data_IF_020239042926
#
_entry.id   IF_020239042926
#
_cell.length_a   1.000
_cell.length_b   1.000
_cell.length_c   1.000
_cell.angle_alpha   90.00
_cell.angle_beta   90.00
_cell.angle_gamma   90.00
#
_symmetry.space_group_name_H-M   'P 1'
#
loop_
_entity.id
_entity.type
_entity.pdbx_description
1 polymer ?
#
# COMPACT_ATOMS: atom_id res chain seq x y z
N UNK A 1 0.54 46.51 -55.80
CA UNK A 1 1.31 45.59 -55.28
C UNK A 1 1.26 46.09 -53.52
N UNK A 2 0.69 47.04 -53.22
CA UNK A 2 0.69 46.89 -51.50
C UNK A 2 -0.68 45.74 -50.59
N UNK A 3 -1.34 45.49 -51.71
CA UNK A 3 -2.49 45.12 -51.32
C UNK A 3 -1.89 43.65 -50.57
N UNK A 4 -1.34 43.02 -50.93
CA UNK A 4 -1.11 41.54 -51.07
C UNK A 4 0.17 41.37 -50.28
N UNK A 5 0.87 42.40 -49.55
CA UNK A 5 1.60 42.15 -48.08
C UNK A 5 0.71 42.00 -46.89
N UNK A 6 -0.09 43.01 -46.89
CA UNK A 6 -1.29 43.01 -45.88
C UNK A 6 -2.29 41.66 -45.89
N UNK A 7 -2.54 40.70 -46.38
CA UNK A 7 -3.06 39.90 -46.46
C UNK A 7 -1.85 39.12 -46.09
N UNK A 8 -0.85 38.60 -46.99
CA UNK A 8 -0.08 37.37 -45.83
C UNK A 8 0.05 37.90 -44.54
N UNK A 9 0.50 38.98 -43.90
CA UNK A 9 0.60 39.50 -42.48
C UNK A 9 -0.42 38.61 -41.59
N UNK A 10 -1.79 39.09 -42.24
CA UNK A 10 -2.79 38.47 -41.72
C UNK A 10 -3.25 36.97 -41.43
N UNK A 11 -2.71 36.40 -42.37
CA UNK A 11 -2.37 34.73 -42.54
C UNK A 11 -2.00 34.31 -41.66
N UNK A 12 -0.62 35.05 -41.27
CA UNK A 12 0.32 34.51 -40.25
C UNK A 12 -0.05 34.71 -38.85
N UNK A 13 -0.15 35.90 -38.46
CA UNK A 13 -1.28 36.01 -36.98
C UNK A 13 -2.85 34.80 -36.67
N UNK A 14 -3.17 34.45 -37.57
CA UNK A 14 -4.55 33.15 -37.33
C UNK A 14 -3.93 32.11 -37.08
N UNK A 15 -2.08 31.29 -37.70
CA UNK A 15 -1.83 30.36 -37.22
C UNK A 15 -1.11 30.19 -36.51
N UNK A 16 -0.69 31.01 -35.78
CA UNK A 16 -0.17 31.31 -34.46
C UNK A 16 -1.01 31.07 -33.49
N UNK A 17 -2.19 31.72 -33.71
CA UNK A 17 -3.41 31.64 -32.38
C UNK A 17 -3.97 30.63 -32.37
N UNK A 18 -3.58 29.69 -33.49
CA UNK A 18 -4.07 28.06 -33.39
C UNK A 18 -3.23 27.37 -32.62
N UNK A 19 -2.33 26.78 -32.61
CA UNK A 19 -1.38 26.22 -32.52
C UNK A 19 -0.93 26.47 -30.96
N UNK A 20 -1.16 27.71 -30.32
CA UNK A 20 -1.17 28.19 -29.27
C UNK A 20 -2.66 27.52 -28.30
N UNK A 21 -3.82 27.44 -28.39
CA UNK A 21 -4.59 27.01 -28.51
C UNK A 21 -4.78 25.45 -28.33
N UNK A 22 -4.26 24.82 -29.51
CA UNK A 22 -4.05 23.32 -29.30
C UNK A 22 -2.80 22.87 -28.24
N UNK A 23 -2.03 23.28 -28.05
CA UNK A 23 -0.77 23.04 -26.99
C UNK A 23 -1.60 22.94 -25.63
N UNK A 24 -2.51 23.86 -25.12
CA UNK A 24 -3.16 24.08 -24.08
C UNK A 24 -3.96 23.16 -23.79
N UNK A 25 -4.71 22.80 -24.66
CA UNK A 25 -5.63 21.64 -24.40
C UNK A 25 -4.97 20.37 -24.50
N UNK A 26 -3.51 20.00 -24.93
CA UNK A 26 -2.83 18.65 -24.51
C UNK A 26 -2.64 18.62 -23.97
N UNK A 27 -2.31 20.00 -23.12
CA UNK A 27 -1.22 19.89 -21.44
C UNK A 27 -2.57 19.58 -20.31
N UNK A 28 -3.64 20.31 -20.64
CA UNK A 28 -4.47 19.93 -19.49
C UNK A 28 -5.42 18.07 -19.64
N UNK A 29 -4.96 17.67 -21.02
CA UNK A 29 -5.64 16.44 -20.83
C UNK A 29 -4.58 15.09 -19.72
N UNK A 30 -3.18 15.84 -20.56
CA UNK A 30 -2.07 15.39 -20.11
C UNK A 30 -1.70 15.25 -18.59
N UNK A 31 -2.51 16.64 -17.66
CA UNK A 31 -2.47 16.61 -16.65
C UNK A 31 -3.42 15.81 -15.64
N UNK A 32 -4.48 15.52 -16.52
CA UNK A 32 -5.77 14.77 -15.88
C UNK A 32 -5.59 13.43 -15.76
N UNK A 33 -4.83 13.40 -16.75
CA UNK A 33 -4.35 11.34 -16.69
C UNK A 33 -3.53 11.11 -15.56
N UNK A 34 -2.48 12.08 -15.74
CA UNK A 34 -1.77 11.99 -14.14
C UNK A 34 -2.01 12.11 -13.13
N UNK A 35 -3.22 12.05 -12.90
CA UNK A 35 -4.35 12.55 -11.85
C UNK A 35 -5.32 11.12 -11.73
N UNK A 36 -5.67 10.14 -12.31
CA UNK A 36 -5.86 8.94 -12.50
C UNK A 36 -5.24 7.83 -12.07
N UNK A 37 -4.07 7.63 -12.26
CA UNK A 37 -3.05 6.88 -12.32
C UNK A 37 -3.00 6.55 -10.64
N UNK A 38 -3.37 7.42 -9.48
CA UNK A 38 -3.48 6.98 -7.97
C UNK A 38 -4.65 6.52 -7.89
N UNK A 39 -4.66 5.16 -8.78
CA UNK A 39 -5.53 3.89 -7.89
C UNK A 39 -4.62 3.46 -6.66
N UNK A 40 -4.95 3.88 -5.53
CA UNK A 40 -4.69 3.36 -4.00
C UNK A 40 -4.76 1.22 -3.95
N UNK A 41 -4.24 1.15 -4.13
CA UNK A 41 -4.07 -0.17 -4.71
C UNK A 41 -3.88 -0.30 -2.84
N UNK A 42 -5.32 -0.73 -2.39
CA UNK A 42 -5.30 -1.19 -1.02
C UNK A 42 -4.97 -2.94 -0.85
N UNK A 43 -3.96 -2.98 -0.26
CA UNK A 43 -3.55 -4.14 -0.51
C UNK A 43 -3.66 -3.73 1.46
N UNK A 44 -4.61 -5.22 1.72
CA UNK A 44 -5.14 -5.96 3.11
C UNK A 44 -3.89 -6.45 4.55
N UNK A 45 -2.39 -5.39 3.61
CA UNK A 45 -1.72 -6.06 4.06
C UNK A 45 -0.85 -4.58 5.35
N UNK A 46 -0.05 -5.52 6.33
CA UNK A 46 -0.04 -4.45 7.33
C UNK A 46 1.65 -3.35 6.54
N UNK A 47 1.28 -2.17 6.85
CA UNK A 47 3.02 -1.57 6.52
C UNK A 47 3.50 -1.92 7.32
N UNK A 48 4.64 -1.39 7.15
CA UNK A 48 6.03 -0.49 8.07
C UNK A 48 5.59 -0.09 9.53
N UNK A 49 6.03 -0.59 10.35
CA UNK A 49 5.23 0.61 11.89
C UNK A 49 3.83 1.21 12.13
N UNK A 50 3.27 0.06 11.29
CA UNK A 50 1.69 -0.07 11.32
C UNK A 50 1.50 -1.08 12.10
N UNK A 51 0.58 -0.61 13.75
CA UNK A 51 0.57 -1.84 14.04
C UNK A 51 -1.48 -2.14 13.85
N UNK A 52 -1.48 -3.43 13.86
CA UNK A 52 -2.71 -3.78 13.78
C UNK A 52 -2.97 -4.82 15.05
N UNK A 53 -4.53 -4.66 15.77
CA UNK A 53 -5.05 -5.47 16.54
C UNK A 53 -5.21 -6.84 15.91
N UNK A 54 -5.28 -7.48 17.03
CA UNK A 54 -4.82 -9.04 16.87
C UNK A 54 -5.96 -9.76 17.79
N UNK A 55 -7.20 -10.33 17.35
CA UNK A 55 -8.55 -10.95 18.44
C UNK A 55 -8.11 -12.27 18.26
N UNK A 56 -8.05 -13.35 18.87
CA UNK A 56 -7.74 -14.94 18.96
C UNK A 56 -8.25 -15.62 20.10
N UNK A 57 -9.97 -15.23 20.35
CA UNK A 57 -10.68 -15.48 21.35
C UNK A 57 -10.57 -15.11 22.37
N UNK A 58 -10.31 -15.73 23.58
CA UNK A 58 -9.27 -14.89 24.88
C UNK A 58 -8.22 -14.24 24.80
N UNK A 59 -7.64 -14.66 23.61
CA UNK A 59 -6.57 -14.01 23.31
C UNK A 59 -6.43 -12.63 22.78
N UNK A 60 -5.85 -11.50 22.83
CA UNK A 60 -5.84 -10.26 22.34
C UNK A 60 -4.34 -9.62 22.57
N UNK A 61 -4.39 -8.79 20.97
CA UNK A 61 -2.68 -8.09 21.25
C UNK A 61 -2.40 -7.25 20.19
N UNK A 62 -1.51 -6.80 19.54
CA UNK A 62 -1.17 -6.26 18.33
C UNK A 62 0.24 -7.08 17.52
N UNK A 63 -0.02 -6.19 16.18
CA UNK A 63 1.14 -7.13 15.58
C UNK A 63 1.87 -5.74 14.68
N UNK A 64 2.87 -5.72 14.47
CA UNK A 64 3.53 -4.75 13.73
C UNK A 64 4.94 -5.58 12.76
N UNK A 65 5.54 -4.89 11.44
CA UNK A 65 6.05 -5.02 11.42
C UNK A 65 7.64 -4.05 10.91
N UNK A 66 9.02 -3.87 10.53
CA UNK A 66 9.83 -3.51 10.57
C UNK A 66 10.55 -4.13 9.23
N UNK A 67 11.35 -3.31 8.17
CA UNK A 67 11.68 -3.76 7.14
C UNK A 67 13.92 -3.51 7.80
N UNK A 68 14.00 -4.75 7.54
CA UNK A 68 15.20 -4.79 8.05
C UNK A 68 16.41 -5.91 6.82
N UNK A 69 17.61 -5.45 7.03
CA UNK A 69 18.74 -6.00 6.04
C UNK A 69 18.34 -7.70 6.12
N UNK A 70 18.18 -8.22 7.42
CA UNK A 70 17.69 -10.10 6.85
C UNK A 70 16.21 -10.49 6.83
N UNK A 71 15.76 -9.47 6.72
CA UNK A 71 14.35 -9.55 6.82
C UNK A 71 13.45 -8.85 7.30
N UNK A 72 12.01 -8.95 7.34
CA UNK A 72 10.84 -8.31 7.89
C UNK A 72 10.90 -8.95 9.25
N UNK A 73 11.27 -8.08 10.50
CA UNK A 73 11.01 -8.20 11.77
C UNK A 73 9.65 -8.09 12.13
N UNK A 74 8.53 -8.82 12.69
CA UNK A 74 7.20 -9.13 12.90
C UNK A 74 6.70 -9.18 14.14
N UNK A 75 6.18 -8.05 15.17
CA UNK A 75 6.62 -8.26 16.19
C UNK A 75 5.13 -8.07 17.23
N UNK A 76 4.87 -9.07 17.42
CA UNK A 76 4.06 -9.69 17.82
C UNK A 76 3.46 -9.68 19.48
N UNK A 77 2.67 -8.80 20.05
CA UNK A 77 2.69 -8.79 21.02
C UNK A 77 1.09 -9.45 21.80
N UNK A 78 0.62 -10.78 22.70
CA UNK A 78 -0.30 -10.95 22.86
C UNK A 78 -0.50 -11.16 24.28
N UNK A 79 -1.56 -10.66 24.58
CA UNK A 79 -2.14 -11.20 26.45
C UNK A 79 -3.45 -12.06 26.44
N UNK A 80 -3.16 -12.92 27.61
CA UNK A 80 -4.33 -13.92 27.73
C UNK A 80 -5.72 -12.98 28.84
N UNK A 81 -6.93 -12.34 27.78
CA UNK A 81 -7.52 -11.41 28.40
C UNK A 81 -6.67 -10.02 28.96
N UNK A 82 -7.90 -9.51 29.92
CA UNK A 82 -7.22 -8.06 30.35
C UNK A 82 -6.47 -8.44 31.26
N UNK A 83 -6.12 -9.46 32.34
CA UNK A 83 -5.24 -9.42 33.45
C UNK A 83 -3.96 -10.60 32.78
N UNK A 84 -4.04 -11.17 32.16
CA UNK A 84 -2.90 -11.66 31.45
C UNK A 84 -1.46 -11.20 30.91
N UNK A 85 -0.58 -11.86 31.66
CA UNK A 85 1.08 -11.33 31.60
C UNK A 85 1.24 -10.97 29.81
N UNK A 86 1.29 -10.08 29.10
CA UNK A 86 1.48 -9.97 27.64
C UNK A 86 2.79 -10.82 27.58
N UNK A 87 3.11 -11.43 26.38
CA UNK A 87 3.65 -12.57 25.74
C UNK A 87 4.19 -11.61 24.37
N UNK A 88 5.65 -11.06 24.16
CA UNK A 88 6.41 -10.49 23.29
C UNK A 88 6.73 -11.68 22.25
N UNK A 89 6.18 -11.88 21.14
CA UNK A 89 7.11 -12.90 19.97
C UNK A 89 7.74 -11.91 18.66
N UNK A 90 9.16 -12.08 18.16
CA UNK A 90 10.03 -11.83 17.10
C UNK A 90 9.94 -12.56 16.48
N UNK A 91 9.65 -12.50 15.11
CA UNK A 91 9.40 -13.53 14.22
C UNK A 91 9.84 -12.73 12.63
N UNK A 92 11.11 -13.28 12.18
CA UNK A 92 11.99 -12.82 11.23
C UNK A 92 11.58 -13.45 9.99
N UNK A 93 10.87 -12.69 8.85
CA UNK A 93 10.42 -13.32 7.69
C UNK A 93 11.35 -12.90 6.02
N UNK A 94 11.67 -14.21 5.68
CA UNK A 94 12.04 -13.80 4.41
C UNK A 94 10.88 -13.69 3.34
N UNK A 95 11.42 -13.17 2.19
CA UNK A 95 10.18 -13.32 1.11
C UNK A 95 9.72 -14.74 0.96
N UNK A 96 7.93 -14.35 0.98
CA UNK A 96 7.01 -15.65 0.32
C UNK A 96 7.18 -16.47 1.60
N UNK A 97 7.85 -16.27 3.36
CA UNK A 97 7.98 -16.69 4.46
C UNK A 97 6.15 -16.89 5.21
N UNK A 98 6.12 -17.81 5.90
CA UNK A 98 5.28 -17.66 7.07
C UNK A 98 5.15 -18.28 8.12
N UNK A 99 5.20 -17.69 9.37
CA UNK A 99 5.26 -18.22 10.23
C UNK A 99 3.82 -18.62 11.17
N UNK A 100 3.33 -19.55 12.13
CA UNK A 100 2.10 -19.79 12.85
C UNK A 100 2.75 -19.48 14.16
N UNK A 101 2.47 -18.86 14.87
CA UNK A 101 1.95 -19.13 16.56
C UNK A 101 0.81 -19.55 16.74
N UNK A 102 0.84 -20.61 17.88
CA UNK A 102 0.09 -21.23 18.64
C UNK A 102 -0.52 -21.20 19.88
N UNK A 103 -1.57 -20.49 20.32
CA UNK A 103 -1.66 -20.51 21.62
C UNK A 103 -2.63 -21.86 22.44
N UNK A 104 -2.55 -21.94 23.00
CA UNK A 104 -2.79 -22.76 24.04
C UNK A 104 -4.34 -22.95 24.41
N UNK A 105 -4.90 -21.92 24.08
CA UNK A 105 -6.43 -21.83 24.76
C UNK A 105 -7.15 -20.80 23.64
N UNK A 106 -6.50 -20.20 22.82
CA UNK A 106 -6.90 -19.84 21.62
C UNK A 106 -7.07 -19.66 20.51
N UNK A 107 -6.76 -20.87 19.84
CA UNK A 107 -5.93 -21.01 18.23
C UNK A 107 -4.93 -20.54 18.06
N UNK A 108 -4.83 -20.46 16.90
CA UNK A 108 -3.31 -20.02 16.05
C UNK A 108 -3.03 -19.02 15.00
N UNK A 109 -2.66 -17.85 15.13
CA UNK A 109 -2.44 -16.92 14.14
C UNK A 109 -1.56 -17.14 13.36
N UNK A 110 -1.66 -17.02 11.99
CA UNK A 110 -0.77 -17.24 10.87
C UNK A 110 -0.65 -15.50 10.57
N UNK A 111 1.25 -15.46 10.49
CA UNK A 111 1.94 -14.19 9.88
C UNK A 111 2.59 -15.07 8.63
N UNK A 112 2.15 -13.87 7.77
CA UNK A 112 3.01 -14.10 5.75
C UNK A 112 3.17 -13.03 5.65
N UNK A 113 4.60 -13.45 4.85
CA UNK A 113 5.18 -12.04 3.99
C UNK A 113 4.92 -12.64 2.35
N UNK A 114 3.88 -11.24 1.97
CA UNK A 114 3.73 -11.46 0.49
C UNK A 114 4.45 -10.24 -0.34
N UNK A 115 5.70 -10.30 -0.98
CA UNK A 115 6.33 -8.83 -1.54
C UNK A 115 6.65 -8.34 0.06
N UNK A 116 6.35 -6.85 -0.15
CA UNK A 116 6.68 -5.64 0.76
C UNK A 116 5.41 -5.92 1.67
N UNK A 117 4.48 -6.52 1.93
CA UNK A 117 3.33 -6.27 2.83
C UNK A 117 3.61 -7.76 4.14
N UNK A 118 2.64 -7.51 4.70
CA UNK A 118 2.72 -8.59 5.85
C UNK A 118 1.21 -8.93 6.04
N UNK A 119 0.44 -9.74 6.12
CA UNK A 119 -0.33 -10.58 6.49
C UNK A 119 -0.52 -10.86 7.66
N UNK A 120 -1.83 -10.48 8.69
CA UNK A 120 -1.66 -11.18 10.01
C UNK A 120 -2.97 -11.43 9.93
N UNK A 121 -3.23 -13.04 9.84
CA UNK A 121 -4.70 -13.48 10.18
C UNK A 121 -4.93 -15.00 11.59
N UNK A 122 -5.94 -15.02 11.76
CA UNK A 122 -6.27 -16.24 12.34
C UNK A 122 -5.64 -17.84 11.18
N UNK A 123 -4.90 -18.78 11.77
CA UNK A 123 -4.82 -19.12 11.15
C UNK A 123 -6.27 -20.35 11.64
N UNK A 124 -6.96 -21.13 10.45
CA UNK A 124 -7.80 -22.27 10.53
C UNK A 124 -7.02 -23.61 11.16
N UNK A 125 -7.66 -24.01 12.42
CA UNK A 125 -7.07 -25.06 13.49
C UNK A 125 -6.97 -26.14 11.89
N UNK A 126 -5.95 -26.90 11.70
CA UNK A 126 -5.58 -28.13 10.63
C UNK A 126 -6.47 -29.01 11.64
N UNK A 127 -7.55 -29.85 11.21
CA UNK A 127 -8.72 -30.77 11.58
C UNK A 127 -7.82 -31.99 11.16
N UNK A 128 -7.10 -32.45 11.99
CA UNK A 128 -6.36 -33.91 11.80
C UNK A 128 -7.78 -35.14 11.44
#
# INVERSE_FOLDING_TARGET
MINNIAIFAAARSVTAKRETTMSIRNMLIATAFALASVTTVHADGLRPIEAKSVELGGVSGIAYYTAEHDGFHVVTTLADGKAGTPIRVVSVLAPGQRVVLSTPQAGALEISRHGDSVLVRKANAISN
#
